data_IF_138171482333
#
_entry.id   IF_138171482333
#
_cell.length_a   1.000
_cell.length_b   1.000
_cell.length_c   1.000
_cell.angle_alpha   90.00
_cell.angle_beta   90.00
_cell.angle_gamma   90.00
#
_symmetry.space_group_name_H-M   'P 1'
#
loop_
_entity.id
_entity.type
_entity.pdbx_description
1 polymer ?
#
# COMPACT_ATOMS: atom_id res chain seq x y z
N UNK A 1 30.86 3.62 -8.91
CA UNK A 1 30.34 2.44 -8.57
C UNK A 1 30.72 1.63 -10.09
N UNK A 2 31.83 0.63 -9.76
CA UNK A 2 32.25 -0.41 -10.73
C UNK A 2 30.99 -1.30 -10.65
N UNK A 3 30.89 -1.78 -12.13
CA UNK A 3 29.93 -2.83 -12.43
C UNK A 3 29.84 -4.09 -11.58
N UNK A 4 29.34 -4.12 -10.65
CA UNK A 4 29.40 -5.27 -9.59
C UNK A 4 29.53 -5.25 -8.52
N UNK A 5 29.76 -4.34 -7.96
CA UNK A 5 29.62 -4.07 -6.15
C UNK A 5 28.11 -3.76 -5.82
N UNK A 6 27.92 -5.25 -5.07
CA UNK A 6 26.50 -5.25 -4.57
C UNK A 6 25.42 -3.97 -3.52
N UNK A 7 25.10 -3.39 -4.09
CA UNK A 7 24.09 -2.24 -3.76
C UNK A 7 23.97 -2.03 -1.99
N UNK A 8 23.74 -3.82 -1.73
CA UNK A 8 23.28 -4.27 -0.24
C UNK A 8 24.28 -3.92 0.31
N UNK A 9 25.37 -3.70 0.29
CA UNK A 9 26.64 -3.06 1.14
C UNK A 9 26.46 -1.92 1.46
N UNK A 10 26.36 -0.77 0.94
CA UNK A 10 26.26 0.85 0.54
C UNK A 10 25.22 0.77 1.59
N UNK A 11 23.84 -0.12 1.59
CA UNK A 11 22.68 0.07 2.56
C UNK A 11 22.71 -0.21 3.60
N UNK A 12 24.06 -0.87 4.30
CA UNK A 12 24.18 -0.83 5.36
C UNK A 12 25.25 0.26 5.90
N UNK A 13 25.82 0.78 5.33
CA UNK A 13 26.86 1.68 6.19
C UNK A 13 26.21 3.40 6.19
N UNK A 14 24.73 3.83 6.00
CA UNK A 14 24.18 5.07 6.31
C UNK A 14 24.95 6.01 5.69
N UNK A 15 25.68 5.96 5.31
CA UNK A 15 26.36 7.25 3.83
C UNK A 15 25.57 7.95 2.86
N UNK A 16 24.30 7.26 2.78
CA UNK A 16 23.34 7.38 1.43
C UNK A 16 22.42 8.07 1.87
N UNK A 17 21.98 9.36 1.06
CA UNK A 17 20.75 10.15 1.13
C UNK A 17 19.86 9.01 0.29
N UNK A 18 18.98 8.69 1.37
CA UNK A 18 17.77 7.82 0.86
C UNK A 18 16.61 8.21 0.08
N UNK A 19 16.55 8.04 -1.14
CA UNK A 19 14.84 8.92 -1.40
C UNK A 19 13.58 8.02 -2.06
N UNK A 20 12.72 7.71 -1.39
CA UNK A 20 11.77 7.16 -1.16
C UNK A 20 10.88 7.69 -2.16
N UNK A 21 10.03 7.18 -3.47
CA UNK A 21 9.22 8.14 -3.98
C UNK A 21 7.93 7.04 -4.31
N UNK A 22 6.66 8.02 -3.84
CA UNK A 22 5.23 7.21 -3.75
C UNK A 22 5.42 7.23 -5.49
N UNK A 23 4.69 6.08 -6.45
CA UNK A 23 4.82 6.47 -8.04
C UNK A 23 3.66 7.11 -8.25
N UNK A 24 2.42 6.61 -7.45
CA UNK A 24 0.87 7.49 -7.68
C UNK A 24 0.77 8.97 -6.98
N UNK A 25 1.59 9.30 -5.82
CA UNK A 25 1.50 10.68 -5.62
C UNK A 25 2.60 11.71 -6.63
N UNK A 26 3.78 11.17 -6.24
CA UNK A 26 5.19 11.93 -6.52
C UNK A 26 5.24 12.16 -5.46
N UNK A 27 5.14 12.07 -4.51
CA UNK A 27 5.79 12.49 -2.94
C UNK A 27 6.97 11.62 -3.13
N UNK A 28 8.19 12.27 -2.58
CA UNK A 28 9.28 11.91 -2.50
C UNK A 28 9.49 12.15 -0.82
N UNK A 29 10.03 11.10 -0.20
CA UNK A 29 10.65 11.11 1.17
C UNK A 29 11.99 11.07 0.87
N UNK A 30 12.91 12.19 1.83
CA UNK A 30 14.47 12.09 2.11
C UNK A 30 14.72 11.74 2.95
N UNK A 31 15.64 10.61 3.67
CA UNK A 31 16.03 10.30 4.53
C UNK A 31 17.21 9.81 4.47
N UNK A 32 17.89 10.55 5.99
CA UNK A 32 19.84 9.92 6.13
C UNK A 32 20.05 8.50 6.52
N UNK A 33 18.90 7.78 6.19
CA UNK A 33 19.32 6.34 6.94
C UNK A 33 18.01 5.67 6.03
N UNK A 34 17.89 4.22 6.00
CA UNK A 34 16.42 3.32 6.01
C UNK A 34 15.43 3.75 6.96
N UNK A 35 16.26 3.83 8.07
CA UNK A 35 15.44 4.16 9.61
C UNK A 35 14.51 5.65 9.27
N UNK A 36 15.24 6.90 8.94
CA UNK A 36 14.17 7.64 8.61
C UNK A 36 13.16 7.87 8.14
N UNK A 37 13.64 7.09 6.80
CA UNK A 37 12.32 6.83 5.57
C UNK A 37 11.10 5.52 5.89
N UNK A 38 11.71 5.11 6.69
CA UNK A 38 10.83 3.81 7.63
C UNK A 38 9.88 4.79 8.34
N UNK A 39 10.71 5.52 9.39
CA UNK A 39 9.48 6.20 10.11
C UNK A 39 9.11 7.09 9.83
N UNK A 40 9.23 7.62 8.33
CA UNK A 40 8.26 8.23 7.59
C UNK A 40 7.01 7.91 7.16
N UNK A 41 7.34 6.39 6.62
CA UNK A 41 6.40 5.86 6.13
C UNK A 41 5.22 4.80 7.22
N UNK A 42 5.65 4.28 8.14
CA UNK A 42 5.30 4.29 9.37
C UNK A 42 5.05 4.88 10.58
N UNK A 43 3.79 5.40 11.00
CA UNK A 43 3.53 6.13 12.11
C UNK A 43 3.91 5.67 13.20
N UNK A 44 4.33 6.60 13.90
CA UNK A 44 5.12 6.18 15.45
C UNK A 44 6.20 5.24 15.38
N UNK A 45 6.77 5.14 13.97
CA UNK A 45 8.07 3.55 14.18
C UNK A 45 9.00 4.42 15.13
N UNK A 46 9.74 3.77 15.89
CA UNK A 46 10.62 3.51 16.88
C UNK A 46 11.87 2.39 16.99
N UNK A 47 13.15 2.77 16.04
CA UNK A 47 13.99 1.51 15.79
C UNK A 47 15.05 1.52 16.95
N UNK A 48 15.12 2.11 18.19
CA UNK A 48 15.49 2.38 19.32
C UNK A 48 14.86 0.37 20.03
N UNK A 49 13.90 0.05 20.25
CA UNK A 49 13.48 -1.39 20.50
C UNK A 49 13.58 -2.10 19.05
N UNK A 50 14.20 -2.89 18.93
CA UNK A 50 14.16 -3.81 17.63
C UNK A 50 13.16 -5.12 17.78
N UNK A 51 12.14 -5.46 19.07
CA UNK A 51 11.31 -6.04 18.93
C UNK A 51 10.19 -5.63 18.45
N UNK A 52 10.06 -4.34 19.16
CA UNK A 52 8.69 -3.14 18.71
C UNK A 52 8.69 -2.78 16.96
N UNK A 53 9.76 -1.85 16.76
CA UNK A 53 10.45 -2.18 15.25
C UNK A 53 9.94 -3.22 14.45
N UNK A 54 10.20 -4.28 14.70
CA UNK A 54 10.01 -5.36 14.02
C UNK A 54 8.08 -5.40 14.12
N UNK A 55 7.73 -5.59 14.54
CA UNK A 55 6.13 -5.68 14.93
C UNK A 55 5.78 -4.73 14.36
N UNK A 56 5.89 -3.17 13.97
CA UNK A 56 5.55 -1.76 13.44
C UNK A 56 5.39 -2.21 11.96
N UNK A 57 6.76 -2.65 11.69
CA UNK A 57 7.06 -3.05 10.48
C UNK A 57 5.69 -4.47 9.87
N UNK A 58 5.67 -5.46 10.56
CA UNK A 58 4.67 -6.26 10.29
C UNK A 58 3.68 -5.86 10.37
N UNK A 59 2.97 -5.21 11.08
CA UNK A 59 1.66 -4.64 11.21
C UNK A 59 1.28 -3.80 10.03
N UNK A 60 2.69 -3.00 9.71
CA UNK A 60 2.75 -2.09 8.51
C UNK A 60 2.59 -2.89 6.92
N UNK A 61 3.01 -4.09 6.91
CA UNK A 61 3.05 -5.19 5.90
C UNK A 61 1.98 -5.69 5.27
N UNK A 62 0.95 -5.99 6.89
CA UNK A 62 -0.02 -6.75 6.65
C UNK A 62 -0.70 -5.72 6.63
N UNK A 63 -1.24 -5.02 6.48
CA UNK A 63 -2.45 -4.06 6.42
C UNK A 63 -1.66 -3.65 4.54
N UNK A 64 -0.64 -3.02 4.66
CA UNK A 64 -0.38 -2.92 2.78
C UNK A 64 -0.41 -4.04 2.06
N UNK A 65 -0.42 -5.07 2.42
CA UNK A 65 -0.81 -6.40 1.83
C UNK A 65 -1.77 -6.60 1.64
N UNK A 66 -2.83 -6.55 2.40
CA UNK A 66 -4.57 -6.09 2.65
C UNK A 66 -5.37 -5.02 1.64
N UNK A 67 -4.42 -3.87 1.79
CA UNK A 67 -4.84 -3.15 1.16
C UNK A 67 -4.53 -2.81 -0.38
N UNK A 68 -3.49 -3.47 -1.07
CA UNK A 68 -3.21 -3.63 -2.44
C UNK A 68 -3.61 -5.27 -2.49
N UNK A 69 -3.70 -5.85 -2.10
CA UNK A 69 -4.84 -6.81 -2.42
C UNK A 69 -6.05 -7.13 -3.14
N UNK A 70 -6.69 -5.84 -2.11
CA UNK A 70 -8.10 -5.15 -2.34
C UNK A 70 -8.24 -4.16 -3.45
N UNK A 71 -7.44 -3.24 -4.00
CA UNK A 71 -7.41 -2.89 -5.35
C UNK A 71 -6.95 -3.72 -6.24
N UNK A 72 -6.07 -4.77 -6.60
CA UNK A 72 -6.19 -5.30 -6.96
C UNK A 72 -7.06 -6.13 -7.69
N UNK A 73 -7.71 -6.70 -7.14
CA UNK A 73 -8.92 -7.70 -6.64
C UNK A 73 -9.78 -6.91 -7.44
N UNK A 74 -10.72 -5.57 -7.47
CA UNK A 74 -11.17 -4.63 -7.80
C UNK A 74 -10.68 -4.46 -9.37
N UNK A 75 -9.58 -3.79 -10.03
CA UNK A 75 -9.15 -3.41 -10.44
C UNK A 75 -9.19 -4.56 -11.71
N UNK A 76 -8.82 -6.02 -11.37
CA UNK A 76 -8.89 -7.43 -12.43
C UNK A 76 -10.39 -7.64 -12.38
N UNK A 77 -11.33 -7.91 -11.73
CA UNK A 77 -12.71 -7.73 -11.82
C UNK A 77 -12.72 -6.81 -12.93
N UNK A 78 -12.53 -5.25 -13.11
CA UNK A 78 -13.32 -4.19 -14.02
C UNK A 78 -12.10 -4.43 -15.42
N UNK A 79 -10.97 -5.07 -15.74
CA UNK A 79 -10.50 -5.58 -16.77
C UNK A 79 -10.84 -7.14 -17.38
N UNK A 80 -11.60 -7.43 -16.74
CA UNK A 80 -12.31 -9.22 -17.02
C UNK A 80 -11.07 -10.29 -16.38
N UNK A 81 -10.19 -9.66 -16.01
CA UNK A 81 -9.57 -10.77 -15.36
C UNK A 81 -9.52 -11.48 -14.26
N UNK A 82 -10.06 -11.03 -13.43
CA UNK A 82 -11.16 -12.06 -12.38
C UNK A 82 -12.62 -11.75 -12.90
N UNK A 83 -13.22 -13.45 -12.54
CA UNK A 83 -14.61 -13.17 -12.55
C UNK A 83 -15.07 -13.80 -11.58
N UNK A 84 -15.18 -13.01 -10.59
CA UNK A 84 -15.46 -13.31 -9.04
C UNK A 84 -16.75 -14.92 -9.20
N UNK A 85 -17.41 -14.69 -10.02
CA UNK A 85 -18.52 -15.75 -10.24
C UNK A 85 -18.12 -17.31 -10.80
N UNK A 86 -16.94 -17.05 -11.30
CA UNK A 86 -16.20 -18.49 -12.13
C UNK A 86 -14.94 -18.71 -11.23
N UNK A 87 -14.24 -17.51 -10.34
CA UNK A 87 -13.05 -17.95 -9.47
C UNK A 87 -13.70 -19.17 -8.48
N UNK A 88 -12.27 -20.33 -8.73
CA UNK A 88 -12.20 -21.22 -7.73
C UNK A 88 -12.23 -20.53 -5.89
N UNK A 89 -13.09 -21.16 -5.34
CA UNK A 89 -13.29 -21.11 -3.40
C UNK A 89 -11.98 -20.88 -3.23
N UNK A 90 -10.95 -21.50 -3.98
CA UNK A 90 -8.99 -21.77 -3.27
C UNK A 90 -8.88 -19.90 -3.51
N UNK A 91 -9.26 -19.73 -4.63
CA UNK A 91 -8.77 -18.04 -5.60
C UNK A 91 -9.44 -17.19 -4.61
N UNK A 92 -10.56 -17.39 -4.55
CA UNK A 92 -11.12 -16.64 -3.40
C UNK A 92 -11.09 -15.89 -2.17
N UNK A 93 -10.59 -17.43 -1.24
CA UNK A 93 -10.15 -17.71 -0.27
C UNK A 93 -8.88 -16.81 -0.09
N UNK A 94 -7.83 -16.77 -0.84
CA UNK A 94 -6.60 -16.38 -1.06
C UNK A 94 -6.50 -14.87 -1.40
N UNK A 95 -7.68 -14.29 -1.96
CA UNK A 95 -7.68 -12.69 -1.99
C UNK A 95 -8.23 -12.44 -1.02
N UNK A 96 -9.09 -12.86 0.10
CA UNK A 96 -10.56 -12.13 0.55
C UNK A 96 -9.58 -12.80 2.38
N UNK A 97 -9.31 -13.42 2.12
CA UNK A 97 -8.50 -14.06 3.60
C UNK A 97 -7.87 -12.67 4.39
N UNK A 98 -7.55 -12.92 6.05
CA UNK A 98 -6.66 -11.79 6.18
C UNK A 98 -5.32 -12.44 6.18
N UNK A 99 -4.81 -10.95 6.04
CA UNK A 99 -3.09 -11.29 5.54
C UNK A 99 -2.44 -11.30 6.76
N UNK A 100 -2.96 -11.41 8.17
CA UNK A 100 -2.40 -11.38 9.38
C UNK A 100 -2.01 -12.93 9.53
N UNK A 101 -2.79 -14.11 8.89
CA UNK A 101 -2.99 -15.27 8.83
C UNK A 101 -1.73 -15.60 7.35
N UNK A 102 -0.98 -17.07 7.13
CA UNK A 102 -0.45 -17.63 5.76
C UNK A 102 -1.65 -17.90 5.19
N UNK A 103 -1.61 -17.36 3.57
CA UNK A 103 -2.54 -18.08 2.67
C UNK A 103 -2.64 -19.77 2.51
N UNK A 104 -3.21 -20.02 2.22
CA UNK A 104 -3.10 -21.61 1.99
C UNK A 104 -3.23 -22.01 0.93
N UNK A 105 -2.32 -21.24 0.52
CA UNK A 105 -1.56 -21.77 -1.23
C UNK A 105 0.07 -22.19 -1.36
N UNK A 106 0.28 -23.33 -2.22
CA UNK A 106 1.41 -23.66 -2.68
C UNK A 106 2.04 -23.40 -4.05
N UNK A 107 1.05 -22.81 -4.79
CA UNK A 107 1.18 -22.89 -5.76
C UNK A 107 0.23 -21.95 -6.50
N UNK A 108 0.66 -20.29 -7.34
CA UNK A 108 -0.11 -19.57 -7.62
C UNK A 108 -0.33 -19.40 -9.13
N UNK A 109 -1.46 -19.93 -9.57
CA UNK A 109 -1.63 -19.58 -10.92
C UNK A 109 -2.52 -18.55 -11.68
N UNK A 110 -2.89 -18.28 -11.02
CA UNK A 110 -4.19 -16.91 -11.27
C UNK A 110 -3.12 -15.40 -11.71
N UNK A 111 -4.13 -15.06 -12.82
CA UNK A 111 -3.47 -14.13 -13.22
C UNK A 111 -3.21 -12.99 -12.79
N UNK A 112 -3.84 -12.62 -11.38
CA UNK A 112 -4.32 -11.73 -10.74
C UNK A 112 -3.15 -11.97 -9.52
N UNK A 113 -2.11 -10.65 -9.50
CA UNK A 113 -1.56 -10.72 -8.36
C UNK A 113 -1.58 -11.54 -7.03
N UNK A 114 -0.64 -12.54 -6.36
CA UNK A 114 -1.15 -12.35 -5.13
C UNK A 114 -0.07 -11.63 -3.94
N UNK A 115 -0.53 -10.66 -3.17
CA UNK A 115 0.39 -9.89 -2.66
C UNK A 115 0.01 -11.10 -1.04
N UNK A 116 1.44 -10.82 -0.59
CA UNK A 116 1.07 -11.74 1.09
C UNK A 116 2.45 -10.91 2.30
N UNK A 117 2.78 -11.77 3.12
CA UNK A 117 3.72 -11.08 3.97
C UNK A 117 4.53 -12.56 3.77
N UNK A 118 5.96 -12.03 3.82
CA UNK A 118 6.81 -13.02 4.03
C UNK A 118 7.43 -14.11 4.72
N UNK A 119 6.98 -13.34 6.34
CA UNK A 119 7.17 -13.87 7.81
C UNK A 119 6.63 -14.86 8.15
N UNK A 120 5.30 -15.13 6.93
CA UNK A 120 4.26 -16.16 7.38
C UNK A 120 5.33 -17.94 6.88
N UNK A 121 5.72 -17.84 5.75
CA UNK A 121 6.54 -18.77 5.13
C UNK A 121 8.11 -18.60 5.43
N UNK A 122 8.28 -20.10 4.99
CA UNK A 122 10.17 -20.21 4.44
C UNK A 122 11.14 -19.33 4.79
N UNK A 123 12.20 -19.42 5.24
CA UNK A 123 13.36 -18.43 5.84
C UNK A 123 12.70 -17.98 7.32
N UNK A 124 11.91 -17.78 7.21
CA UNK A 124 11.16 -17.19 8.86
C UNK A 124 9.89 -18.25 9.17
N UNK A 125 9.08 -18.67 9.06
CA UNK A 125 7.73 -19.75 8.90
C UNK A 125 8.06 -20.86 8.65
N UNK A 126 7.74 -21.78 9.30
CA UNK A 126 7.33 -23.03 8.84
C UNK A 126 6.25 -23.46 7.49
N UNK A 127 5.89 -22.65 7.01
CA UNK A 127 4.69 -23.20 5.86
C UNK A 127 5.69 -22.77 4.75
N UNK A 128 5.63 -23.44 3.50
CA UNK A 128 6.30 -23.71 2.50
C UNK A 128 5.95 -22.17 1.73
N UNK A 129 6.87 -21.86 1.56
CA UNK A 129 6.56 -20.07 0.61
C UNK A 129 5.56 -20.86 -0.59
N UNK A 130 5.24 -19.72 -1.05
CA UNK A 130 3.74 -20.23 -2.43
C UNK A 130 5.09 -19.73 -3.62
N UNK A 131 4.68 -20.37 -4.40
CA UNK A 131 5.38 -20.60 -5.56
C UNK A 131 4.09 -19.56 -6.92
N UNK A 132 5.09 -19.39 -8.19
CA UNK A 132 4.16 -18.63 -8.86
C UNK A 132 4.80 -17.28 -9.48
N UNK A 133 4.65 -17.06 -10.95
CA UNK A 133 5.25 -15.75 -11.56
C UNK A 133 4.93 -15.02 -10.91
N UNK A 134 3.71 -14.55 -10.41
CA UNK A 134 2.39 -13.27 -9.83
C UNK A 134 2.00 -13.22 -8.44
N UNK A 135 3.57 -13.40 -7.50
CA UNK A 135 3.46 -13.68 -6.23
C UNK A 135 4.62 -12.65 -5.70
N UNK A 136 3.93 -11.92 -5.02
CA UNK A 136 4.55 -10.67 -4.47
C UNK A 136 4.67 -10.73 -2.53
N UNK A 137 5.76 -10.93 -2.10
CA UNK A 137 6.11 -11.22 -0.57
C UNK A 137 6.64 -9.52 -0.02
N UNK A 138 5.63 -9.05 0.81
CA UNK A 138 6.14 -8.24 1.73
C UNK A 138 7.13 -8.54 2.48
N UNK A 139 8.66 -8.31 2.77
CA UNK A 139 9.55 -8.66 4.06
C UNK A 139 9.64 -7.65 5.10
N UNK A 140 8.95 -8.20 5.79
CA UNK A 140 8.92 -7.15 7.27
C UNK A 140 10.41 -7.05 8.04
N UNK A 141 11.07 -7.91 7.69
CA UNK A 141 12.43 -8.96 8.41
C UNK A 141 13.23 -7.37 9.55
N UNK A 142 13.36 -6.75 8.12
CA UNK A 142 14.74 -5.51 8.07
C UNK A 142 13.86 -4.01 7.31
N UNK A 143 14.21 -3.20 7.61
CA UNK A 143 14.10 -1.90 7.10
C UNK A 143 14.25 -2.00 5.90
N UNK A 144 15.76 -2.52 5.38
CA UNK A 144 16.01 -2.82 3.79
C UNK A 144 14.63 -3.57 3.03
N UNK A 145 14.80 -4.97 3.93
CA UNK A 145 14.06 -5.75 3.16
C UNK A 145 12.57 -5.45 3.16
N UNK A 146 11.83 -4.40 3.50
CA UNK A 146 10.52 -4.07 3.39
C UNK A 146 11.08 -2.68 2.47
N UNK A 147 11.47 -2.06 2.38
CA UNK A 147 12.03 -0.93 1.18
C UNK A 147 11.69 -1.45 0.46
N UNK A 148 13.18 -2.85 -0.41
CA UNK A 148 13.03 -3.45 -1.61
C UNK A 148 11.86 -4.12 -1.84
N UNK A 149 11.25 -4.76 -1.20
CA UNK A 149 9.70 -5.57 -1.28
C UNK A 149 8.66 -4.80 -1.82
N UNK A 150 8.71 -3.44 -1.43
CA UNK A 150 7.52 -2.48 -1.55
C UNK A 150 7.96 -2.07 -2.91
N UNK A 151 9.25 -1.72 -3.31
CA UNK A 151 9.88 -1.50 -4.60
C UNK A 151 9.67 -2.45 -5.25
N UNK A 152 9.27 -3.90 -5.13
CA UNK A 152 9.48 -4.79 -6.35
C UNK A 152 7.90 -4.87 -6.65
N UNK A 153 6.95 -4.96 -5.71
CA UNK A 153 5.41 -4.70 -5.99
C UNK A 153 5.06 -3.26 -6.89
N UNK A 154 6.37 -2.25 -6.83
CA UNK A 154 6.08 -1.33 -7.34
C UNK A 154 5.12 -0.09 -6.48
N UNK A 155 5.56 -0.53 -5.29
CA UNK A 155 4.54 0.30 -4.41
C UNK A 155 5.37 1.60 -3.91
N UNK A 156 6.44 1.31 -3.93
CA UNK A 156 7.64 2.54 -3.76
C UNK A 156 8.77 2.81 -4.81
N UNK A 157 9.67 3.50 -5.23
CA UNK A 157 10.81 4.35 -5.78
C UNK A 157 11.98 4.15 -4.93
N UNK A 158 12.52 3.07 -4.58
CA UNK A 158 13.89 3.56 -3.86
C UNK A 158 14.78 3.95 -4.54
N UNK A 159 15.48 5.28 -3.91
CA UNK A 159 16.85 5.31 -5.12
C UNK A 159 17.89 5.53 -4.13
N UNK A 160 19.10 6.32 -4.50
CA UNK A 160 20.20 6.08 -3.23
C UNK A 160 21.28 7.58 -4.16
N UNK A 161 21.39 8.52 -3.07
CA UNK A 161 22.26 9.27 -3.61
C UNK A 161 23.37 9.19 -2.90
N UNK A 162 24.91 8.93 -4.39
CA UNK A 162 26.16 8.30 -3.82
C UNK A 162 26.48 9.91 -3.13
N UNK A 163 27.06 10.32 -1.87
CA UNK A 163 27.67 11.63 -2.35
C UNK A 163 28.97 11.58 -3.06
N UNK A 164 29.36 10.84 -4.05
CA UNK A 164 30.67 11.09 -4.78
C UNK A 164 30.22 11.70 -5.80
N UNK A 165 28.69 11.45 -6.42
CA UNK A 165 28.66 11.39 -7.56
C UNK A 165 27.26 12.56 -7.59
N UNK A 166 26.64 12.91 -6.67
CA UNK A 166 26.08 14.40 -6.47
C UNK A 166 24.07 13.91 -7.31
N UNK A 167 23.88 13.03 -7.59
CA UNK A 167 22.78 12.61 -8.70
C UNK A 167 22.16 11.12 -7.91
N UNK A 168 20.89 11.20 -7.69
CA UNK A 168 20.12 10.07 -7.37
C UNK A 168 19.90 9.09 -8.50
N UNK A 169 20.61 8.02 -8.20
CA UNK A 169 20.22 6.76 -9.09
C UNK A 169 19.50 5.75 -8.05
N UNK A 170 18.15 4.98 -9.41
CA UNK A 170 17.09 3.99 -8.92
C UNK A 170 18.25 2.66 -8.73
N UNK A 171 17.82 2.38 -7.65
CA UNK A 171 18.13 0.29 -7.90
C UNK A 171 17.74 0.34 -9.13
N UNK A 172 18.65 -0.39 -9.89
CA UNK A 172 18.54 -1.37 -11.14
C UNK A 172 17.86 -2.56 -10.64
N UNK A 173 16.75 -2.51 -11.08
CA UNK A 173 15.82 -3.79 -10.51
C UNK A 173 16.59 -5.03 -10.30
N UNK A 174 17.04 -5.91 -9.03
CA UNK A 174 17.21 -7.16 -9.38
C UNK A 174 16.59 -7.69 -10.09
N UNK A 175 17.30 -8.52 -10.63
CA UNK A 175 16.64 -8.85 -12.03
C UNK A 175 15.55 -9.42 -12.35
N UNK A 176 14.29 -9.39 -13.20
CA UNK A 176 13.63 -10.01 -14.11
C UNK A 176 12.22 -9.93 -13.72
N UNK A 177 11.37 -9.04 -13.61
CA UNK A 177 9.84 -9.27 -13.53
C UNK A 177 9.35 -8.40 -14.51
N UNK A 178 8.60 -8.93 -15.86
CA UNK A 178 7.93 -8.08 -16.97
C UNK A 178 6.54 -7.96 -16.31
N UNK A 179 6.43 -8.10 -14.94
CA UNK A 179 4.64 -6.86 -14.92
C UNK A 179 4.90 -5.24 -14.96
N UNK A 180 4.19 -5.75 -15.80
CA UNK A 180 3.46 -3.94 -15.82
C UNK A 180 3.95 -3.06 -14.23
N UNK A 181 4.11 -2.22 -14.07
CA UNK A 181 3.80 -1.63 -12.36
C UNK A 181 2.18 -1.38 -12.01
N UNK A 182 2.75 -2.18 -10.97
CA UNK A 182 0.98 -2.16 -10.45
C UNK A 182 0.52 -0.77 -10.06
N UNK A 183 -0.59 -0.12 -9.71
CA UNK A 183 -1.06 1.16 -9.42
C UNK A 183 -1.45 0.65 -7.90
N UNK A 184 -0.01 1.84 -7.78
CA UNK A 184 0.06 1.56 -5.88
C UNK A 184 -0.72 2.49 -5.44
N UNK A 185 -1.59 2.67 -4.23
CA UNK A 185 -2.25 3.49 -3.12
C UNK A 185 -1.48 3.43 -1.87
N UNK A 186 -1.28 4.87 -1.35
CA UNK A 186 -0.67 4.76 0.20
C UNK A 186 -1.92 4.95 1.19
N UNK A 187 -1.87 4.21 2.57
CA UNK A 187 -2.73 4.83 3.59
C UNK A 187 -1.94 5.20 4.45
N UNK A 188 -2.33 6.83 4.78
CA UNK A 188 -1.41 7.14 5.46
C UNK A 188 -2.44 7.46 7.17
N UNK A 189 -2.19 6.67 7.85
CA UNK A 189 -2.49 6.38 9.57
C UNK A 189 -2.91 7.61 10.06
N UNK A 190 -3.95 8.18 10.31
CA UNK A 190 -4.31 9.50 10.92
C UNK A 190 -4.71 10.73 10.02
N UNK A 191 -4.60 10.44 8.59
CA UNK A 191 -4.89 11.74 7.65
C UNK A 191 -6.63 11.31 7.39
N UNK A 192 -7.09 12.67 7.82
CA UNK A 192 -8.71 12.79 7.22
C UNK A 192 -9.15 12.82 5.98
N UNK A 193 -7.93 12.43 4.72
CA UNK A 193 -8.70 12.40 3.58
C UNK A 193 -7.52 11.08 2.83
N UNK A 194 -8.43 10.17 2.40
CA UNK A 194 -8.43 9.50 1.23
C UNK A 194 -7.93 10.20 -0.14
N UNK A 195 -6.51 10.46 -0.52
CA UNK A 195 -6.72 10.76 -1.44
C UNK A 195 -5.74 9.37 -2.85
N UNK A 196 -6.80 9.55 -3.23
CA UNK A 196 -7.49 8.62 -4.77
C UNK A 196 -6.96 9.26 -5.71
N UNK A 197 -5.66 8.56 -6.39
CA UNK A 197 -5.38 9.03 -7.64
C UNK A 197 -4.70 8.50 -8.44
N UNK A 198 -6.02 7.90 -9.52
CA UNK A 198 -5.50 6.66 -10.26
C UNK A 198 -5.01 7.42 -11.47
N UNK A 199 -3.22 7.12 -11.77
CA UNK A 199 -2.43 7.38 -12.63
C UNK A 199 -2.78 6.23 -13.97
N UNK A 200 -4.00 6.36 -14.83
CA UNK A 200 -4.15 5.38 -16.13
C UNK A 200 -2.89 5.87 -16.94
N UNK A 201 -2.22 5.12 -16.94
CA UNK A 201 -1.29 5.53 -18.16
C UNK A 201 -1.63 5.49 -19.45
N UNK A 202 -1.80 6.20 -20.19
CA UNK A 202 -2.45 6.24 -21.81
C UNK A 202 -0.90 5.63 -22.77
N UNK A 203 -1.05 4.80 -23.80
CA UNK A 203 0.02 4.39 -24.66
C UNK A 203 0.68 6.05 -25.49
N UNK A 204 1.43 5.77 -25.55
CA UNK A 204 2.49 7.17 -26.04
C UNK A 204 2.36 7.16 -27.40
N UNK A 205 1.63 6.44 -28.07
CA UNK A 205 1.13 6.67 -29.02
C UNK A 205 -0.15 7.55 -29.80
N UNK A 206 0.13 8.23 -30.19
CA UNK A 206 -0.64 9.87 -30.30
C UNK A 206 -2.13 9.40 -31.65
N UNK A 207 -2.85 8.60 -30.95
CA UNK A 207 -4.37 8.36 -31.75
C UNK A 207 -4.73 9.26 -31.07
N UNK A 208 -5.68 9.99 -32.11
CA UNK A 208 -6.81 11.04 -31.02
C UNK A 208 -7.70 10.26 -31.51
N UNK A 209 -8.30 9.84 -30.21
CA UNK A 209 -9.78 9.39 -30.11
C UNK A 209 -10.72 9.72 -30.38
N UNK A 210 -11.17 9.93 -31.53
CA UNK A 210 -12.75 10.89 -31.98
C UNK A 210 -13.84 10.58 -30.87
N UNK A 211 -14.10 11.11 -30.53
CA UNK A 211 -16.00 11.15 -29.49
C UNK A 211 -16.60 10.81 -29.96
N UNK A 212 -17.11 9.91 -30.46
CA UNK A 212 -18.11 9.70 -31.18
C UNK A 212 -19.78 9.61 -29.84
N UNK A 213 -20.45 10.55 -30.07
CA UNK A 213 -21.94 10.56 -29.40
C UNK A 213 -22.42 9.71 -29.40
N UNK A 214 -23.13 9.21 -27.99
CA UNK A 214 -24.05 8.10 -28.28
C UNK A 214 -25.65 8.66 -27.70
N UNK A 215 -26.11 8.61 -28.59
CA UNK A 215 -27.78 8.92 -28.44
C UNK A 215 -28.40 8.66 -27.46
N UNK A 216 -28.54 9.23 -26.20
CA UNK A 216 -29.84 8.69 -25.26
C UNK A 216 -29.87 9.34 -24.21
N UNK A 217 -28.83 10.01 -23.39
CA UNK A 217 -29.33 10.56 -21.90
C UNK A 217 -29.36 11.81 -22.20
N UNK A 218 -30.37 12.57 -21.04
CA UNK A 218 -30.20 13.53 -20.91
C UNK A 218 -29.88 14.21 -20.78
N UNK A 219 -29.93 15.98 -21.04
CA UNK A 219 -28.55 16.81 -20.20
C UNK A 219 -29.70 17.21 -18.95
N UNK A 220 -28.37 17.34 -17.64
CA UNK A 220 -28.67 17.81 -17.19
C UNK A 220 -28.64 19.89 -17.37
N UNK A 221 -29.07 20.67 -16.76
CA UNK A 221 -29.17 22.34 -16.79
C UNK A 221 -28.05 22.90 -16.07
N UNK A 222 -26.97 23.57 -17.00
CA UNK A 222 -25.83 24.39 -16.61
C UNK A 222 -26.74 25.55 -16.08
N UNK A 223 -26.05 25.38 -14.58
CA UNK A 223 -26.72 26.97 -13.63
C UNK A 223 -25.23 27.52 -13.89
N UNK A 224 -25.61 29.03 -14.57
CA UNK A 224 -24.80 30.33 -14.88
C UNK A 224 -25.62 31.07 -13.23
N UNK A 225 -24.31 31.25 -12.69
CA UNK A 225 -24.38 32.14 -11.42
C UNK A 225 -23.50 32.79 -10.48
N UNK A 226 -23.34 34.36 -11.00
CA UNK A 226 -22.17 35.04 -10.97
C UNK A 226 -22.29 35.79 -9.17
N UNK A 227 -21.14 35.07 -8.83
CA UNK A 227 -20.71 36.46 -7.33
C UNK A 227 -21.54 36.98 -6.09
N UNK A 228 -21.39 36.64 -4.79
CA UNK A 228 -20.82 37.53 -3.88
C UNK A 228 -20.58 36.95 -2.63
N UNK A 229 -19.44 37.60 -1.64
CA UNK A 229 -18.87 37.26 -0.34
C UNK A 229 -19.99 37.73 0.90
N UNK A 230 -19.30 36.97 1.80
CA UNK A 230 -19.45 37.22 3.58
C UNK A 230 -20.13 37.06 3.56
N UNK A 231 -20.65 35.87 5.13
CA UNK A 231 -20.39 36.26 6.53
C UNK A 231 -20.72 35.32 7.32
N UNK A 232 -20.14 35.18 8.42
CA UNK A 232 -19.96 34.11 9.66
C UNK A 232 -21.58 32.84 9.81
N UNK A 233 -20.55 31.90 10.29
CA UNK A 233 -21.51 30.94 10.99
C UNK A 233 -21.12 31.12 12.46
N UNK A 234 -22.29 31.01 13.08
CA UNK A 234 -22.28 31.03 14.14
C UNK A 234 -22.08 29.63 15.09
N UNK A 235 -21.67 29.36 16.09
CA UNK A 235 -21.89 28.19 16.92
C UNK A 235 -23.32 28.31 17.40
N UNK A 236 -23.71 27.40 17.02
CA UNK A 236 -25.17 26.99 18.19
C UNK A 236 -24.65 25.72 19.24
N UNK A 237 -25.18 25.61 19.95
CA UNK A 237 -24.83 24.87 21.46
C UNK A 237 -25.60 23.33 21.33
N UNK A 238 -24.58 22.41 22.23
CA UNK A 238 -25.36 20.77 22.44
C UNK A 238 -26.36 20.82 23.57
N UNK A 239 -27.14 20.25 22.93
CA UNK A 239 -28.38 20.03 23.78
C UNK A 239 -28.36 18.65 24.46
N UNK A 240 -28.51 19.67 25.70
CA UNK A 240 -29.61 18.97 26.99
C UNK A 240 -29.07 17.00 26.90
N UNK A 241 -28.80 16.85 28.43
CA UNK A 241 -28.75 15.85 29.10
C UNK A 241 -30.18 15.00 28.79
N UNK A 242 -30.24 13.09 28.80
CA UNK A 242 -31.30 12.67 29.16
C UNK A 242 -30.73 11.55 30.55
N UNK A 243 -32.00 11.31 31.07
CA UNK A 243 -31.84 10.92 32.72
C UNK A 243 -30.94 9.61 32.44
N UNK A 244 -30.36 9.19 34.01
CA UNK A 244 -29.73 7.49 33.93
C UNK A 244 -31.02 6.53 34.48
N UNK A 245 -30.87 5.47 34.02
CA UNK A 245 -31.55 4.01 34.24
C UNK A 245 -30.52 3.86 35.41
N UNK A 246 -30.92 3.53 36.29
CA UNK A 246 -31.14 2.64 38.09
C UNK A 246 -30.45 1.35 37.18
N UNK A 247 -29.48 0.74 36.79
CA UNK A 247 -29.85 -1.02 37.20
C UNK A 247 -29.70 -1.79 38.51
N UNK A 248 -30.40 -2.46 38.98
CA UNK A 248 -30.66 -3.12 40.48
C UNK A 248 -29.37 -4.40 39.90
N UNK A 249 -28.91 -4.50 40.68
CA UNK A 249 -28.56 -5.91 41.32
C UNK A 249 -28.85 -6.70 42.07
N UNK A 250 -29.27 -7.79 41.89
CA UNK A 250 -29.87 -8.94 42.84
C UNK A 250 -28.98 -9.46 43.95
N UNK A 251 -29.46 -9.58 45.15
CA UNK A 251 -28.32 -9.99 46.56
C UNK A 251 -27.77 -11.42 46.10
N UNK A 252 -26.93 -11.61 46.61
CA UNK A 252 -26.34 -12.79 46.97
C UNK A 252 -26.41 -13.40 48.22
N UNK A 253 -26.64 -14.65 48.29
CA UNK A 253 -26.77 -15.49 49.21
C UNK A 253 -25.79 -16.04 49.81
N UNK A 254 -25.21 -15.78 51.24
CA UNK A 254 -24.08 -16.57 51.69
C UNK A 254 -24.83 -17.46 52.13
N UNK A 255 -24.53 -18.28 52.79
CA UNK A 255 -24.48 -19.84 53.17
C UNK A 255 -24.44 -19.80 54.57
#
# INVERSE_FOLDING_TARGET
>A
MPAGEGITRHLQDGSVILAATNPSTGVTILGTSNTDVVAAIIDGYDATDTQEAFLQRLDFAVKTAAFQQGILAVISQEEGTLDIATAGEDTLTAFFADRSEPAKVTEWTSPVPLVHVATHYERYGELPRPTGENVHLLDPYTEVTLLLSLQEMGALEVSFRDEDYGAFRPIASISSIRAAPLPVYWYRQGAPHMVVGAVVHLPRDGAAMRVGTVPGLPRLPRSTGTGRALSAWRTSPPATASPGIRHALPPLHRT
#
